data_IF_115338546836
#
_entry.id   IF_115338546836
#
_cell.length_a   1.000
_cell.length_b   1.000
_cell.length_c   1.000
_cell.angle_alpha   90.00
_cell.angle_beta   90.00
_cell.angle_gamma   90.00
#
_symmetry.space_group_name_H-M   'P 1'
#
loop_
_entity.id
_entity.type
_entity.pdbx_description
1 polymer ?
#
# COMPACT_ATOMS: atom_id res chain seq x y z
N UNK A 1 13.19 12.09 -22.04
CA UNK A 1 12.51 11.93 -21.09
C UNK A 1 11.05 12.35 -20.74
N UNK A 2 10.18 11.46 -20.40
CA UNK A 2 8.68 12.07 -19.77
C UNK A 2 8.80 12.05 -18.54
N UNK A 3 8.43 13.69 -18.18
CA UNK A 3 7.87 14.73 -17.34
C UNK A 3 6.43 12.93 -16.43
N UNK A 4 6.85 12.12 -15.59
CA UNK A 4 5.76 11.76 -15.41
C UNK A 4 5.15 12.69 -14.00
N UNK A 5 4.37 13.85 -14.00
CA UNK A 5 3.92 14.37 -13.27
C UNK A 5 2.71 13.71 -12.84
N UNK A 6 2.56 12.98 -11.83
CA UNK A 6 1.32 12.34 -11.74
C UNK A 6 0.57 13.32 -11.26
N UNK A 7 -0.86 13.84 -11.92
CA UNK A 7 -1.62 15.09 -11.09
C UNK A 7 -2.28 14.50 -10.38
N UNK A 8 -1.63 14.58 -8.92
CA UNK A 8 -2.55 14.40 -7.46
C UNK A 8 -3.25 15.11 -7.70
N UNK A 9 -4.88 15.14 -7.15
CA UNK A 9 -5.87 16.17 -7.48
C UNK A 9 -5.56 16.95 -5.36
N UNK A 10 -5.48 18.45 -5.51
CA UNK A 10 -5.45 18.59 -4.09
C UNK A 10 -6.05 17.78 -3.17
N UNK A 11 -7.27 17.73 -3.61
CA UNK A 11 -8.26 16.71 -2.81
C UNK A 11 -7.62 15.07 -2.30
N UNK A 12 -6.77 14.79 -3.02
CA UNK A 12 -6.31 13.32 -3.00
C UNK A 12 -4.78 13.39 -2.21
N UNK A 13 -4.07 14.59 -2.50
CA UNK A 13 -2.89 14.86 -1.49
C UNK A 13 -3.30 15.37 -0.19
N UNK A 14 -4.62 15.48 0.21
CA UNK A 14 -4.54 16.04 1.63
C UNK A 14 -5.38 15.02 2.22
N UNK A 15 -6.05 13.93 1.24
CA UNK A 15 -6.55 12.77 2.24
C UNK A 15 -4.71 11.67 2.43
N UNK A 16 -4.14 11.72 1.80
CA UNK A 16 -2.93 10.90 1.77
C UNK A 16 -1.87 11.99 3.09
N UNK A 17 -2.22 12.89 3.12
CA UNK A 17 -1.24 14.43 4.23
C UNK A 17 -2.15 13.44 5.65
N UNK A 18 -3.28 13.57 5.41
CA UNK A 18 -3.84 12.70 7.04
C UNK A 18 -3.82 11.91 6.99
N UNK A 19 -3.22 10.90 6.36
CA UNK A 19 -2.75 9.30 7.01
C UNK A 19 -0.70 9.76 7.47
N UNK A 20 -0.27 10.80 6.63
CA UNK A 20 1.06 11.33 6.94
C UNK A 20 1.03 12.64 7.62
N UNK A 21 0.65 13.12 8.75
CA UNK A 21 0.26 14.69 8.93
C UNK A 21 1.89 15.20 9.34
N UNK A 22 2.83 14.47 9.57
CA UNK A 22 4.13 14.91 9.72
C UNK A 22 5.20 15.08 8.51
N UNK A 23 4.44 14.57 7.69
CA UNK A 23 5.47 15.13 6.68
C UNK A 23 4.96 15.95 5.34
N UNK A 24 6.45 17.11 5.46
CA UNK A 24 5.69 18.69 4.46
C UNK A 24 5.80 17.79 2.90
N UNK A 25 6.68 17.40 2.22
CA UNK A 25 7.48 17.15 1.58
C UNK A 25 6.57 16.04 0.92
N UNK A 26 5.81 16.97 -0.56
CA UNK A 26 4.87 15.96 -1.51
C UNK A 26 5.55 14.27 -2.20
N UNK A 27 6.50 14.24 -2.31
CA UNK A 27 7.40 13.38 -2.84
C UNK A 27 7.21 12.53 -2.05
N UNK A 28 7.76 12.71 -1.07
CA UNK A 28 8.05 11.64 0.32
C UNK A 28 6.70 10.88 0.98
N UNK A 29 5.43 11.94 1.00
CA UNK A 29 4.39 11.65 1.24
C UNK A 29 3.75 10.44 0.26
N UNK A 30 4.09 10.78 -1.18
CA UNK A 30 3.87 9.57 -2.08
C UNK A 30 4.49 8.59 -2.00
N UNK A 31 5.59 8.56 -1.35
CA UNK A 31 6.47 7.24 -1.59
C UNK A 31 6.11 6.25 -0.59
N UNK A 32 5.84 7.17 1.33
CA UNK A 32 5.48 6.45 2.23
C UNK A 32 4.01 5.63 1.82
N UNK A 33 3.09 6.40 0.94
CA UNK A 33 1.89 6.17 0.78
C UNK A 33 2.04 4.52 -0.36
N UNK A 34 2.91 5.19 -1.13
CA UNK A 34 3.27 3.53 -1.76
C UNK A 34 3.83 2.13 -1.27
N UNK A 35 4.57 2.79 -0.14
CA UNK A 35 5.63 1.47 0.82
C UNK A 35 4.43 1.02 1.82
N UNK A 36 3.37 1.30 2.01
CA UNK A 36 2.51 1.34 2.81
C UNK A 36 1.04 0.37 2.03
N UNK A 37 1.21 0.87 0.89
CA UNK A 37 0.05 0.03 0.00
C UNK A 37 0.60 -1.52 -0.18
N UNK A 38 2.31 -1.25 -0.81
CA UNK A 38 3.18 -2.58 -1.07
C UNK A 38 2.64 -3.76 0.18
N UNK A 39 2.90 -3.01 1.56
CA UNK A 39 2.97 -3.53 2.49
C UNK A 39 1.49 -4.69 2.77
N UNK A 40 0.84 -3.80 2.61
CA UNK A 40 -0.74 -4.11 3.00
C UNK A 40 -1.43 -4.99 1.74
N UNK A 41 -0.84 -4.89 0.84
CA UNK A 41 -0.69 -6.03 -0.14
C UNK A 41 -0.20 -6.96 0.12
N UNK A 42 0.99 -7.20 0.49
CA UNK A 42 1.31 -8.85 0.56
C UNK A 42 1.01 -9.45 1.65
N UNK A 43 0.35 -8.58 2.75
CA UNK A 43 -0.33 -9.40 3.99
C UNK A 43 -1.49 -9.45 3.68
N UNK A 44 -2.32 -8.63 2.96
CA UNK A 44 -3.58 -9.41 2.24
C UNK A 44 -3.76 -10.64 1.26
N UNK A 45 -2.17 -10.86 0.58
CA UNK A 45 -1.91 -11.75 -0.44
C UNK A 45 -1.98 -12.74 0.74
N UNK A 46 -0.93 -12.95 1.83
CA UNK A 46 -0.66 -14.01 2.74
C UNK A 46 -1.79 -14.78 3.45
N UNK A 47 -2.73 -13.79 3.91
CA UNK A 47 -3.98 -14.39 4.24
C UNK A 47 -4.74 -14.79 3.79
N UNK A 48 -5.17 -14.19 2.03
CA UNK A 48 -5.59 -14.98 1.75
C UNK A 48 -5.21 -16.38 1.17
N UNK A 49 -4.19 -16.38 0.77
CA UNK A 49 -3.29 -17.71 0.07
C UNK A 49 -3.36 -18.80 1.60
N UNK A 50 -3.40 -18.29 3.00
CA UNK A 50 -3.72 -18.65 4.47
C UNK A 50 -5.32 -19.46 4.44
N UNK A 51 -5.65 -18.81 4.22
CA UNK A 51 -7.57 -18.88 4.00
C UNK A 51 -7.65 -20.49 3.29
N UNK A 52 -6.92 -20.03 1.36
CA UNK A 52 -7.53 -21.09 0.62
C UNK A 52 -6.44 -22.29 1.28
N UNK A 53 -5.35 -22.15 1.87
CA UNK A 53 -4.53 -23.99 2.73
C UNK A 53 -5.59 -24.37 3.73
N UNK A 54 -6.21 -23.55 4.56
CA UNK A 54 -6.91 -23.65 5.19
C UNK A 54 -8.82 -24.25 4.76
N UNK A 55 -9.03 -23.84 3.74
CA UNK A 55 -10.01 -24.44 3.21
C UNK A 55 -9.92 -25.51 2.43
N UNK A 56 -8.41 -25.53 1.43
CA UNK A 56 -8.23 -26.93 0.84
C UNK A 56 -7.66 -28.26 1.48
N UNK A 57 -7.35 -27.87 2.99
CA UNK A 57 -6.58 -28.94 3.83
C UNK A 57 -5.59 -29.51 3.66
N UNK A 58 -4.93 -28.43 2.69
CA UNK A 58 -3.07 -28.23 2.61
C UNK A 58 -2.00 -27.80 3.29
N UNK A 59 -2.73 -27.24 4.42
CA UNK A 59 -1.63 -26.45 5.27
C UNK A 59 -0.22 -27.53 5.54
N UNK A 60 0.96 -26.53 5.22
CA UNK A 60 2.02 -26.89 4.76
C UNK A 60 2.54 -27.68 6.32
N UNK A 61 3.46 -28.74 6.52
CA UNK A 61 3.54 -28.89 7.68
C UNK A 61 5.04 -28.21 8.20
N UNK A 62 5.06 -28.10 9.57
CA UNK A 62 5.68 -27.14 10.15
C UNK A 62 7.15 -27.58 10.63
#
# INVERSE_FOLDING_TARGET
>A
MIPTSIPVDAVQYSRLKGLIPDCEDPEEVIRIACDVIEALSSIVREQNSYIYLLENSELPEA
#
